data_IF_434915033350
#
_entry.id   IF_434915033350
#
_cell.length_a   1.000
_cell.length_b   1.000
_cell.length_c   1.000
_cell.angle_alpha   90.00
_cell.angle_beta   90.00
_cell.angle_gamma   90.00
#
_symmetry.space_group_name_H-M   'P 1'
#
loop_
_entity.id
_entity.type
_entity.pdbx_description
1 polymer ?
#
# COMPACT_ATOMS: atom_id res chain seq x y z
N UNK A 1 -15.40 -2.56 -12.73
CA UNK A 1 -16.08 -2.75 -11.50
C UNK A 1 -15.12 -1.72 -10.29
N UNK A 2 -15.69 -0.98 -9.43
CA UNK A 2 -14.42 -0.41 -8.14
C UNK A 2 -14.65 -1.41 -7.41
N UNK A 3 -13.59 -2.08 -7.21
CA UNK A 3 -13.07 -2.38 -5.83
C UNK A 3 -13.31 -1.55 -4.49
N UNK A 4 -12.92 -0.24 -4.40
CA UNK A 4 -12.20 0.31 -3.66
C UNK A 4 -13.04 1.81 -3.56
N UNK A 5 -13.71 2.52 -2.81
CA UNK A 5 -14.09 3.57 -2.84
C UNK A 5 -14.31 4.65 -1.43
N UNK A 6 -13.78 6.17 -1.74
CA UNK A 6 -13.74 6.60 -1.10
C UNK A 6 -14.93 7.89 -0.64
N UNK A 7 -15.47 8.34 0.28
CA UNK A 7 -16.83 9.63 -0.38
C UNK A 7 -16.47 10.59 1.01
N UNK A 8 -16.57 11.69 0.40
CA UNK A 8 -16.25 12.57 1.42
C UNK A 8 -15.77 12.52 2.99
N UNK A 9 -14.87 11.17 2.63
CA UNK A 9 -13.67 11.10 3.58
C UNK A 9 -13.00 12.39 4.22
N UNK A 10 -13.39 12.13 5.78
CA UNK A 10 -12.19 12.86 6.50
C UNK A 10 -11.71 12.62 8.13
N UNK A 11 -10.56 12.96 8.25
CA UNK A 11 -9.70 12.15 9.43
C UNK A 11 -8.95 13.28 10.34
N UNK A 12 -9.92 13.45 11.63
CA UNK A 12 -9.15 14.72 12.60
C UNK A 12 -8.50 13.18 13.69
N UNK A 13 -7.23 13.94 13.94
CA UNK A 13 -6.50 13.84 15.27
C UNK A 13 -6.96 14.69 16.11
N UNK A 14 -7.14 14.57 17.45
CA UNK A 14 -6.72 15.43 18.45
C UNK A 14 -5.49 15.07 19.89
N UNK A 15 -4.75 15.95 19.85
CA UNK A 15 -3.64 15.73 20.64
C UNK A 15 -3.60 17.19 21.37
N UNK A 16 -3.27 16.50 22.55
CA UNK A 16 -2.74 17.59 23.65
C UNK A 16 -3.59 19.28 23.32
N UNK A 17 -4.83 19.84 22.85
CA UNK A 17 -5.70 20.56 22.63
C UNK A 17 -5.99 21.19 21.06
N UNK A 18 -5.25 20.71 20.52
CA UNK A 18 -5.19 20.79 18.80
C UNK A 18 -5.71 19.77 17.61
N UNK A 19 -6.46 20.38 17.15
CA UNK A 19 -6.66 19.53 16.15
C UNK A 19 -6.34 19.09 14.73
N UNK A 20 -5.87 18.23 14.69
CA UNK A 20 -4.65 18.00 13.15
C UNK A 20 -6.31 17.57 12.55
N UNK A 21 -6.52 18.18 11.43
CA UNK A 21 -7.10 17.40 10.36
C UNK A 21 -5.94 16.86 9.10
N UNK A 22 -6.05 15.88 9.81
CA UNK A 22 -5.01 14.64 7.90
C UNK A 22 -5.70 14.58 6.78
N UNK A 23 -6.77 14.36 6.80
CA UNK A 23 -7.89 14.01 5.65
C UNK A 23 -9.00 15.19 6.02
N UNK A 24 -9.29 15.61 4.80
CA UNK A 24 -10.61 16.52 4.34
C UNK A 24 -11.68 16.67 3.26
N UNK A 25 -12.30 15.52 3.41
CA UNK A 25 -13.56 15.38 2.17
C UNK A 25 -12.95 14.83 1.36
N UNK A 26 -12.30 14.14 1.12
CA UNK A 26 -11.49 13.61 -0.16
C UNK A 26 -12.27 12.24 -0.62
N UNK A 27 -12.38 12.19 -1.64
CA UNK A 27 -12.63 11.23 -2.76
C UNK A 27 -12.33 10.29 -3.44
N UNK A 28 -12.06 9.16 -3.64
CA UNK A 28 -11.28 8.14 -4.03
C UNK A 28 -11.81 7.10 -4.96
N UNK A 29 -11.54 6.17 -5.57
CA UNK A 29 -11.89 5.54 -6.58
C UNK A 29 -10.88 4.12 -7.04
N UNK A 30 -10.89 3.28 -6.89
CA UNK A 30 -9.91 2.24 -6.54
C UNK A 30 -10.83 1.46 -8.08
N UNK A 31 -10.55 1.11 -9.17
CA UNK A 31 -11.16 0.34 -10.07
C UNK A 31 -10.26 -1.12 -10.28
N UNK A 32 -11.22 -2.35 -10.86
CA UNK A 32 -10.56 -2.95 -10.60
C UNK A 32 -9.47 -3.46 -11.48
N UNK A 33 -8.64 -4.24 -11.42
CA UNK A 33 -7.14 -4.35 -11.94
C UNK A 33 -6.30 -3.69 -12.35
N UNK A 34 -6.71 -1.98 -11.74
CA UNK A 34 -6.06 -0.81 -11.93
C UNK A 34 -5.14 -0.54 -10.69
N UNK A 35 -4.30 0.36 -10.94
CA UNK A 35 -2.87 0.71 -10.07
C UNK A 35 -3.22 2.02 -10.18
N UNK A 36 -3.49 2.75 -8.86
CA UNK A 36 -3.96 4.13 -8.76
C UNK A 36 -2.58 4.77 -7.82
N UNK A 37 -2.01 5.69 -8.06
CA UNK A 37 -0.42 6.33 -7.17
C UNK A 37 -1.73 7.59 -6.34
N UNK A 38 -0.65 7.37 -5.40
CA UNK A 38 -1.36 9.07 -4.15
C UNK A 38 0.17 9.32 -3.97
N UNK A 39 0.14 10.60 -4.31
CA UNK A 39 1.59 11.11 -4.42
C UNK A 39 1.37 12.69 -3.59
N UNK A 40 2.23 13.41 -3.05
CA UNK A 40 2.13 14.36 -2.17
C UNK A 40 3.62 14.82 -1.40
N UNK A 41 4.12 15.75 -0.59
CA UNK A 41 4.86 16.04 0.32
C UNK A 41 4.68 15.20 1.36
N UNK A 42 5.79 14.94 2.51
CA UNK A 42 5.75 14.42 3.78
C UNK A 42 4.43 15.14 4.59
N UNK A 43 3.96 14.53 5.40
CA UNK A 43 2.83 15.02 6.02
C UNK A 43 1.89 15.52 5.78
N UNK A 44 1.60 15.16 3.82
CA UNK A 44 0.19 15.55 3.41
C UNK A 44 -1.21 15.22 3.81
N UNK A 45 -0.94 13.67 4.38
CA UNK A 45 -1.95 12.92 5.17
C UNK A 45 -2.04 11.82 3.83
N UNK A 46 -1.15 11.02 3.13
CA UNK A 46 -1.17 10.35 2.52
C UNK A 46 -1.71 8.54 3.24
N UNK A 47 -0.32 8.69 4.16
CA UNK A 47 -0.27 7.38 5.13
C UNK A 47 -2.03 7.10 6.04
N UNK A 48 -2.09 8.58 6.15
CA UNK A 48 -3.61 8.47 6.96
C UNK A 48 -4.47 7.88 6.09
N UNK A 49 -4.68 8.48 4.68
CA UNK A 49 -5.87 7.85 4.15
C UNK A 49 -5.41 6.60 3.59
N UNK A 50 -4.35 6.17 3.16
CA UNK A 50 -4.05 4.84 2.98
C UNK A 50 -4.21 3.74 4.27
N UNK A 51 -4.52 4.01 5.21
CA UNK A 51 -4.45 3.22 6.11
C UNK A 51 -6.26 3.45 6.76
N UNK A 52 -6.79 4.41 6.28
CA UNK A 52 -8.34 4.63 6.23
C UNK A 52 -9.02 3.56 5.00
N UNK A 53 -8.05 3.46 4.18
CA UNK A 53 -8.81 2.38 2.66
C UNK A 53 -8.29 0.96 3.11
N UNK A 54 -7.61 0.74 4.14
CA UNK A 54 -7.82 -0.29 4.88
C UNK A 54 -8.30 -1.22 5.93
N UNK A 55 -9.33 -0.04 6.27
CA UNK A 55 -9.94 -0.35 7.75
C UNK A 55 -9.11 -0.11 9.05
N UNK A 56 -7.75 -0.09 8.63
CA UNK A 56 -6.60 -0.05 9.66
C UNK A 56 -7.09 1.37 10.94
N UNK A 57 -7.32 2.75 9.99
CA UNK A 57 -8.01 3.36 10.78
C UNK A 57 -9.65 4.08 10.19
N UNK A 58 -9.90 4.45 11.11
CA UNK A 58 -11.69 4.52 10.88
C UNK A 58 -11.72 5.77 10.66
N UNK A 59 -12.40 7.01 9.52
CA UNK A 59 -12.65 8.35 9.49
C UNK A 59 -13.43 8.72 10.38
N UNK A 60 -13.22 9.86 10.57
CA UNK A 60 -14.09 10.89 11.31
C UNK A 60 -14.91 11.29 11.11
N UNK A 61 -15.45 11.20 9.44
CA UNK A 61 -16.60 11.58 8.47
C UNK A 61 -16.29 11.07 7.45
N UNK A 62 -17.35 10.98 6.85
CA UNK A 62 -17.34 10.33 5.18
C UNK A 62 -17.24 8.25 5.32
N UNK A 63 -17.12 7.92 4.54
CA UNK A 63 -17.75 6.58 3.87
C UNK A 63 -16.56 6.21 3.49
N UNK A 64 -15.87 4.52 3.64
CA UNK A 64 -15.15 3.59 2.56
C UNK A 64 -16.12 2.75 2.35
N UNK A 65 -16.17 2.38 1.15
CA UNK A 65 -16.65 0.76 0.13
C UNK A 65 -15.78 0.03 0.04
N UNK A 66 -15.77 -1.16 -0.07
CA UNK A 66 -15.49 -2.37 -0.74
C UNK A 66 -16.54 -3.16 -0.85
N UNK A 67 -16.20 -3.45 -2.82
CA UNK A 67 -17.60 -4.36 -3.84
C UNK A 67 -18.74 -3.31 -3.67
N UNK A 68 -18.60 -2.37 -3.60
CA UNK A 68 -20.15 -1.17 -2.67
C UNK A 68 -20.82 -1.41 -1.29
N UNK A 69 -20.36 -2.55 -0.65
CA UNK A 69 -20.75 -2.27 0.59
C UNK A 69 -19.98 -1.08 1.58
N UNK A 70 -20.08 -0.45 2.49
CA UNK A 70 -19.84 -0.08 3.71
C UNK A 70 -18.94 -0.51 4.60
N UNK A 71 -17.40 -0.73 4.46
CA UNK A 71 -16.82 -1.52 5.87
C UNK A 71 -17.04 -1.06 7.15
N UNK A 72 -17.54 0.15 7.25
CA UNK A 72 -17.60 0.57 9.14
C UNK A 72 -19.31 -0.52 9.25
N UNK A 73 -20.11 -0.59 8.33
CA UNK A 73 -21.19 -1.25 8.99
C UNK A 73 -21.21 -2.46 8.55
N UNK A 74 -20.10 -3.50 7.72
CA UNK A 74 -20.41 -4.33 7.72
C UNK A 74 -20.49 -5.76 9.12
N UNK A 75 -20.78 -6.63 8.97
CA UNK A 75 -20.89 -7.55 10.41
C UNK A 75 -19.64 -8.22 10.53
N UNK A 76 -19.02 -9.11 11.41
CA UNK A 76 -17.82 -9.92 11.33
C UNK A 76 -17.88 -10.50 10.48
N UNK A 77 -17.92 -11.61 9.65
CA UNK A 77 -17.89 -12.01 8.81
C UNK A 77 -17.57 -11.29 7.39
N UNK A 78 -18.11 -10.29 7.10
CA UNK A 78 -17.86 -9.06 6.02
C UNK A 78 -16.55 -8.36 6.49
N UNK A 79 -16.35 -8.11 7.96
CA UNK A 79 -14.80 -7.33 8.10
C UNK A 79 -13.64 -8.57 7.83
N UNK A 80 -14.30 -9.78 8.06
CA UNK A 80 -12.97 -10.65 7.79
C UNK A 80 -12.60 -11.04 6.44
N UNK A 81 -13.45 -10.80 5.80
CA UNK A 81 -13.54 -11.02 3.86
C UNK A 81 -12.81 -9.81 3.75
N UNK A 82 -13.12 -8.47 4.45
CA UNK A 82 -11.85 -7.37 4.21
C UNK A 82 -10.77 -7.29 4.23
N UNK A 83 -10.80 -8.11 5.66
CA UNK A 83 -9.22 -8.38 6.43
C UNK A 83 -8.53 -9.05 5.62
N UNK A 84 -9.33 -9.75 4.41
CA UNK A 84 -8.50 -10.66 3.69
C UNK A 84 -8.62 -9.97 2.32
N UNK A 85 -9.23 -9.44 1.81
CA UNK A 85 -9.51 -8.75 0.52
C UNK A 85 -8.32 -7.75 0.04
N UNK A 86 -8.53 -6.59 1.26
CA UNK A 86 -7.43 -5.64 1.32
C UNK A 86 -6.29 -5.88 2.27
N UNK A 87 -5.26 -5.97 1.70
CA UNK A 87 -3.54 -6.23 2.57
C UNK A 87 -2.67 -4.58 2.36
N UNK A 88 -2.19 -4.37 3.30
CA UNK A 88 -1.19 -3.47 3.69
C UNK A 88 0.31 -3.72 3.41
N UNK A 89 1.63 -3.83 2.40
CA UNK A 89 2.29 -3.09 3.07
C UNK A 89 3.02 -1.69 3.79
N UNK A 90 3.58 -1.67 4.75
CA UNK A 90 4.04 -0.53 5.63
C UNK A 90 5.26 0.35 5.26
N UNK A 91 5.41 1.00 5.40
CA UNK A 91 6.92 2.19 5.08
C UNK A 91 7.99 1.60 5.22
N UNK A 92 7.84 1.31 6.82
CA UNK A 92 8.45 0.76 7.46
C UNK A 92 8.44 -0.87 7.76
N UNK A 93 9.34 -2.07 7.41
CA UNK A 93 8.96 -3.22 7.12
C UNK A 93 9.87 -3.86 8.71
N UNK A 94 10.33 -2.94 9.78
CA UNK A 94 10.78 -3.24 10.90
C UNK A 94 9.10 -3.29 11.96
N UNK A 95 8.45 -2.54 11.22
CA UNK A 95 7.09 -2.43 12.15
C UNK A 95 6.16 -3.45 11.56
N UNK A 96 6.53 -4.18 10.54
CA UNK A 96 5.24 -4.88 10.09
C UNK A 96 5.99 -6.26 10.25
N UNK A 97 7.44 -6.89 10.85
CA UNK A 97 7.39 -7.96 10.77
C UNK A 97 8.19 -8.28 12.37
N UNK A 98 7.65 -8.75 12.90
CA UNK A 98 8.00 -9.48 14.19
C UNK A 98 9.73 -9.38 14.67
N UNK A 99 10.49 -9.05 15.43
CA UNK A 99 11.79 -9.11 15.49
C UNK A 99 12.40 -10.34 16.17
N UNK A 100 11.29 -11.00 17.20
CA UNK A 100 11.78 -12.02 17.83
C UNK A 100 11.40 -13.68 16.90
N UNK A 101 10.71 -13.18 15.40
CA UNK A 101 10.21 -14.10 14.70
C UNK A 101 11.21 -14.16 13.68
N UNK A 102 11.22 -15.68 13.35
CA UNK A 102 12.45 -16.06 11.71
C UNK A 102 11.21 -15.52 10.56
N UNK A 103 11.76 -15.01 9.48
CA UNK A 103 10.93 -14.59 8.62
C UNK A 103 9.85 -16.05 7.81
N UNK A 104 10.57 -17.16 7.53
CA UNK A 104 9.47 -18.40 7.29
C UNK A 104 8.34 -18.14 7.97
N UNK A 105 8.28 -17.81 9.74
CA UNK A 105 7.42 -18.54 10.51
C UNK A 105 6.19 -17.49 10.30
N UNK A 106 6.93 -16.00 10.37
CA UNK A 106 5.73 -14.90 10.33
C UNK A 106 4.94 -14.89 9.01
N UNK A 107 5.30 -15.34 8.13
CA UNK A 107 4.71 -15.61 6.53
C UNK A 107 3.60 -16.71 7.16
N UNK A 108 4.35 -17.86 7.45
CA UNK A 108 3.45 -19.09 7.65
C UNK A 108 2.53 -18.76 8.33
N UNK A 109 2.70 -18.04 9.37
CA UNK A 109 1.22 -17.52 10.59
C UNK A 109 0.04 -16.84 9.85
N UNK A 110 0.87 -15.96 8.79
CA UNK A 110 -0.49 -15.00 8.37
C UNK A 110 -1.07 -16.15 7.50
N UNK A 111 -0.09 -17.03 6.75
CA UNK A 111 -0.91 -18.46 6.26
C UNK A 111 -2.05 -18.99 6.36
N UNK A 112 -1.35 -19.44 7.66
CA UNK A 112 -2.48 -20.19 8.95
C UNK A 112 -3.98 -19.06 8.85
N UNK A 113 -3.44 -17.91 9.35
CA UNK A 113 -5.06 -17.15 9.47
C UNK A 113 -5.96 -17.13 8.28
N UNK A 114 -5.36 -17.06 6.88
CA UNK A 114 -5.93 -16.67 5.84
C UNK A 114 -6.40 -17.88 4.81
N UNK A 115 -5.54 -19.11 4.85
CA UNK A 115 -5.49 -19.90 3.94
C UNK A 115 -5.81 -21.53 4.58
N UNK A 116 -4.99 -21.90 5.29
CA UNK A 116 -4.86 -22.97 5.52
C UNK A 116 -4.82 -23.48 7.49
N UNK A 117 -5.33 -24.00 8.33
CA UNK A 117 -5.43 -24.52 9.25
C UNK A 117 -4.07 -25.31 9.70
N UNK A 118 -3.85 -26.16 8.65
CA UNK A 118 -2.50 -27.12 8.73
C UNK A 118 -1.14 -26.63 8.58
N UNK A 119 -0.36 -26.37 9.96
CA UNK A 119 1.04 -26.16 9.65
C UNK A 119 2.43 -26.47 9.04
N UNK A 120 1.93 -27.61 8.01
CA UNK A 120 3.19 -28.23 7.35
C UNK A 120 2.39 -27.57 5.92
N UNK A 121 1.33 -27.36 5.56
CA UNK A 121 0.90 -26.65 4.74
C UNK A 121 1.12 -25.19 4.09
N UNK A 122 0.99 -24.36 5.62
CA UNK A 122 1.24 -23.32 5.24
C UNK A 122 2.49 -22.64 5.49
N UNK A 123 3.29 -23.52 5.77
CA UNK A 123 5.14 -23.14 5.79
C UNK A 123 5.63 -23.74 4.30
N UNK A 124 4.63 -24.97 3.57
CA UNK A 124 5.35 -24.73 2.26
C UNK A 124 4.48 -23.69 1.31
N UNK A 125 3.32 -22.98 1.91
CA UNK A 125 2.96 -22.13 1.12
C UNK A 125 3.91 -20.69 1.36
N UNK A 126 4.15 -20.56 2.62
CA UNK A 126 5.32 -19.27 3.19
C UNK A 126 6.26 -19.62 2.08
N UNK A 127 6.75 -20.29 1.92
CA UNK A 127 8.28 -20.78 1.48
C UNK A 127 8.38 -20.57 -0.21
N UNK A 128 7.10 -20.74 -1.05
CA UNK A 128 6.91 -20.74 -2.08
C UNK A 128 6.73 -19.28 -2.22
N UNK A 129 5.84 -18.56 -1.39
CA UNK A 129 5.47 -16.98 -1.51
C UNK A 129 6.99 -16.27 -1.18
N UNK A 130 7.91 -16.86 -0.20
CA UNK A 130 9.15 -16.33 0.22
C UNK A 130 9.79 -15.97 -0.95
N UNK A 131 10.34 -17.60 -1.69
CA UNK A 131 11.11 -17.77 -2.76
C UNK A 131 10.73 -16.66 -3.71
N UNK A 132 9.30 -16.89 -4.36
CA UNK A 132 8.63 -15.84 -5.00
C UNK A 132 9.03 -14.59 -5.01
N UNK A 133 9.54 -14.08 -3.79
CA UNK A 133 9.74 -12.72 -3.42
C UNK A 133 11.30 -12.66 -3.39
N UNK A 134 12.29 -13.55 -4.29
CA UNK A 134 13.31 -13.52 -4.28
C UNK A 134 14.29 -13.72 -2.76
N UNK A 135 13.42 -14.42 -1.96
CA UNK A 135 14.19 -14.65 -0.20
C UNK A 135 14.51 -16.34 -0.45
N UNK A 136 15.69 -16.63 -0.39
CA UNK A 136 16.36 -17.80 -0.10
C UNK A 136 15.93 -18.61 1.11
N UNK A 137 15.75 -19.92 1.04
CA UNK A 137 15.51 -21.03 1.97
C UNK A 137 16.42 -20.20 3.08
N UNK A 138 17.46 -20.22 3.13
CA UNK A 138 18.50 -19.60 3.92
C UNK A 138 18.31 -18.51 4.62
N UNK A 139 17.64 -17.44 4.15
CA UNK A 139 17.46 -16.23 4.78
C UNK A 139 16.04 -15.96 4.88
N UNK A 140 15.20 -16.82 4.69
CA UNK A 140 13.91 -17.09 5.27
C UNK A 140 14.10 -17.63 6.66
N UNK A 141 14.95 -18.69 6.65
CA UNK A 141 15.12 -19.23 8.32
C UNK A 141 16.04 -18.18 9.30
N UNK A 142 16.35 -16.69 8.92
CA UNK A 142 16.68 -15.60 9.60
C UNK A 142 15.74 -14.94 9.83
N UNK A 143 15.88 -14.11 11.12
CA UNK A 143 15.61 -13.22 11.54
C UNK A 143 15.43 -11.73 10.78
N UNK A 144 14.59 -10.88 11.19
CA UNK A 144 14.68 -9.41 10.67
C UNK A 144 15.48 -8.54 10.48
N UNK A 145 16.45 -8.68 11.65
CA UNK A 145 17.60 -8.21 11.88
C UNK A 145 18.73 -8.10 11.17
N UNK A 146 18.72 -9.50 10.75
CA UNK A 146 19.85 -10.21 10.13
C UNK A 146 19.30 -10.48 8.05
N UNK A 147 18.46 -9.02 8.32
CA UNK A 147 18.17 -9.28 6.89
C UNK A 147 18.61 -7.75 5.93
N UNK A 148 18.85 -7.59 4.76
CA UNK A 148 18.86 -6.62 3.97
C UNK A 148 17.47 -5.92 4.25
N UNK A 149 17.77 -4.23 3.93
CA UNK A 149 15.95 -3.52 3.89
C UNK A 149 15.54 -4.39 2.86
N UNK A 150 16.14 -4.30 1.44
CA UNK A 150 15.34 -4.78 0.90
C UNK A 150 14.49 -6.35 0.72
N UNK A 151 15.30 -6.88 1.52
CA UNK A 151 14.88 -8.57 1.67
C UNK A 151 14.02 -8.48 2.48
N UNK A 152 14.12 -7.22 3.72
CA UNK A 152 12.54 -7.27 4.48
C UNK A 152 11.67 -6.79 4.55
N UNK A 153 11.71 -5.88 3.36
CA UNK A 153 10.58 -5.07 2.17
C UNK A 153 10.03 -6.49 1.53
N UNK A 154 10.72 -7.02 0.93
CA UNK A 154 10.35 -8.22 0.53
C UNK A 154 9.53 -9.45 0.74
N UNK A 155 10.20 -9.74 2.30
CA UNK A 155 9.52 -10.32 3.13
C UNK A 155 7.87 -10.17 3.07
N UNK A 156 8.09 -8.64 4.13
CA UNK A 156 6.74 -7.72 4.14
C UNK A 156 5.68 -7.83 3.14
N UNK A 157 6.12 -7.85 1.81
CA UNK A 157 4.86 -8.13 0.46
C UNK A 157 4.54 -9.35 0.59
N UNK A 158 5.43 -10.73 0.98
CA UNK A 158 5.58 -12.06 1.07
C UNK A 158 4.24 -11.89 2.36
N UNK A 159 4.02 -11.42 2.82
CA UNK A 159 3.59 -11.43 4.25
C UNK A 159 1.73 -11.07 4.09
N UNK A 160 1.93 -10.15 3.24
CA UNK A 160 0.56 -9.44 3.06
C UNK A 160 -0.09 -9.82 1.58
N UNK A 161 0.77 -10.57 0.75
CA UNK A 161 0.48 -11.97 0.01
C UNK A 161 -0.25 -13.48 0.12
N UNK A 162 0.37 -13.70 1.82
CA UNK A 162 -0.41 -14.53 2.51
C UNK A 162 -1.72 -14.69 2.99
N UNK A 163 -2.21 -13.77 2.33
CA UNK A 163 -4.48 -13.67 2.89
C UNK A 163 -4.83 -13.76 1.28
N UNK A 164 -4.17 -14.01 0.20
CA UNK A 164 -4.81 -13.86 -1.32
C UNK A 164 -5.45 -12.95 -1.52
N UNK A 165 -4.76 -11.46 -1.29
CA UNK A 165 -5.44 -10.56 -1.88
C UNK A 165 -5.98 -9.90 -2.70
N UNK A 166 -7.06 -8.35 -2.90
CA UNK A 166 -7.50 -8.65 -4.42
C UNK A 166 -7.35 -6.91 -4.55
N UNK A 167 -6.75 -7.05 -3.28
CA UNK A 167 -6.43 -5.15 -3.40
C UNK A 167 -4.93 -5.21 -2.22
N UNK A 168 -4.33 -4.54 -2.81
CA UNK A 168 -2.67 -3.88 -2.30
C UNK A 168 -2.52 -2.88 -2.30
N UNK A 169 -2.44 -2.06 -0.84
CA UNK A 169 -2.21 -0.78 -0.07
C UNK A 169 -0.68 -0.82 0.07
N UNK A 170 0.57 0.12 -0.79
CA UNK A 170 1.16 -0.20 -0.85
C UNK A 170 2.27 1.56 -0.44
N UNK A 171 2.45 1.33 1.40
CA UNK A 171 2.94 2.59 1.73
C UNK A 171 4.21 2.91 1.56
N UNK A 172 4.83 4.06 0.42
CA UNK A 172 6.18 4.19 0.62
C UNK A 172 7.23 2.89 0.04
N UNK A 173 6.44 1.64 -0.38
CA UNK A 173 7.50 0.45 0.18
C UNK A 173 8.46 0.73 -0.77
N UNK A 174 9.23 1.30 -1.36
CA UNK A 174 10.39 1.73 -1.57
C UNK A 174 11.45 2.73 -1.04
N UNK A 175 10.89 3.60 -0.21
CA UNK A 175 11.51 4.61 0.77
C UNK A 175 13.18 3.85 1.74
N UNK A 176 12.85 3.15 2.25
CA UNK A 176 14.23 2.43 2.84
C UNK A 176 15.17 1.60 2.70
N UNK A 177 15.10 1.27 1.28
CA UNK A 177 15.58 0.61 0.04
C UNK A 177 16.68 1.02 -0.62
N UNK A 178 17.71 0.53 -0.79
CA UNK A 178 18.60 1.21 -2.21
C UNK A 178 17.74 1.08 -3.34
N UNK A 179 18.40 1.47 -4.52
CA UNK A 179 18.53 1.59 -5.89
C UNK A 179 17.97 0.03 -6.36
N UNK A 180 18.81 -0.70 -6.37
CA UNK A 180 18.79 -2.36 -6.64
C UNK A 180 17.89 -2.79 -6.14
N UNK A 181 17.49 -2.80 -5.15
CA UNK A 181 16.50 -3.47 -4.10
C UNK A 181 15.18 -2.79 -4.89
N UNK A 182 15.35 -1.63 -4.80
CA UNK A 182 13.83 -1.11 -5.49
C UNK A 182 13.39 -1.13 -6.95
N UNK A 183 14.34 -1.49 -7.60
CA UNK A 183 14.29 -2.05 -9.44
C UNK A 183 13.64 -3.55 -8.92
N UNK A 184 14.24 -4.20 -8.43
CA UNK A 184 13.51 -5.13 -8.10
C UNK A 184 12.42 -5.47 -7.01
N UNK A 185 12.07 -4.63 -6.32
CA UNK A 185 10.66 -4.78 -6.00
C UNK A 185 9.72 -3.69 -6.78
N UNK A 186 9.99 -3.13 -7.72
CA UNK A 186 9.01 -3.13 -8.87
C UNK A 186 8.65 -3.44 -10.02
N UNK A 187 9.61 -4.56 -10.60
CA UNK A 187 9.17 -5.63 -11.44
C UNK A 187 8.66 -6.68 -10.99
N UNK A 188 8.90 -7.02 -9.27
CA UNK A 188 7.80 -7.75 -8.52
C UNK A 188 6.22 -7.35 -8.41
N UNK A 189 6.16 -5.86 -8.17
CA UNK A 189 5.05 -5.15 -8.44
C UNK A 189 4.33 -5.46 -9.75
N UNK A 190 5.13 -5.20 -10.53
CA UNK A 190 4.44 -5.14 -12.02
C UNK A 190 4.26 -6.88 -12.68
N UNK A 191 4.89 -7.89 -12.03
CA UNK A 191 4.31 -9.06 -12.51
C UNK A 191 2.80 -9.42 -11.31
N UNK A 192 2.70 -8.64 -9.71
CA UNK A 192 1.29 -9.04 -9.49
C UNK A 192 0.31 -7.98 -10.14
N UNK A 193 0.93 -7.15 -10.49
CA UNK A 193 -0.30 -6.00 -11.16
C UNK A 193 -0.76 -6.72 -12.70
N UNK A 194 0.02 -7.82 -13.80
CA UNK A 194 0.05 -8.02 -14.70
C UNK A 194 -0.62 -9.64 -14.39
N UNK A 195 -0.99 -10.23 -12.98
CA UNK A 195 -1.77 -10.98 -12.72
C UNK A 195 -3.32 -10.98 -12.07
N UNK A 196 -3.60 -9.93 -12.05
CA UNK A 196 -4.72 -8.52 -11.89
C UNK A 196 -4.77 -8.36 -10.42
N UNK A 197 -3.28 -7.77 -9.70
CA UNK A 197 -3.84 -7.32 -8.20
C UNK A 197 -4.21 -5.97 -8.50
N UNK A 198 -4.99 -5.21 -8.10
CA UNK A 198 -4.90 -3.73 -7.49
C UNK A 198 -4.43 -3.26 -6.64
N UNK A 199 -3.52 -2.35 -7.11
CA UNK A 199 -2.80 -1.60 -5.80
C UNK A 199 -3.12 0.06 -6.10
N UNK A 200 -3.34 0.26 -4.41
CA UNK A 200 -2.88 1.81 -4.24
C UNK A 200 -1.37 1.86 -3.63
N UNK A 201 -0.40 2.61 -4.52
CA UNK A 201 0.41 3.11 -3.91
C UNK A 201 0.50 4.37 -4.04
N UNK A 202 1.22 4.43 -2.67
CA UNK A 202 1.54 6.02 -1.55
C UNK A 202 2.70 6.12 -1.88
N UNK A 203 3.56 7.33 -2.52
CA UNK A 203 4.95 7.39 -3.06
C UNK A 203 4.88 9.18 -2.92
N UNK A 204 5.97 9.32 -2.38
CA UNK A 204 6.47 10.69 -2.83
C UNK A 204 7.70 10.47 -3.93
N UNK A 205 7.71 9.79 -4.16
CA UNK A 205 8.83 8.86 -5.09
C UNK A 205 8.17 8.94 -7.14
N UNK A 206 7.78 10.24 -7.81
CA UNK A 206 7.38 10.57 -8.91
C UNK A 206 7.67 9.40 -9.80
N UNK A 207 9.08 8.83 -9.92
CA UNK A 207 9.52 7.79 -11.10
C UNK A 207 8.49 6.80 -10.77
N UNK A 208 8.87 6.52 -9.64
CA UNK A 208 7.96 5.25 -9.21
C UNK A 208 6.35 5.05 -9.72
N UNK A 209 5.58 6.06 -9.89
CA UNK A 209 4.48 6.69 -9.74
C UNK A 209 4.19 6.96 -11.47
N UNK A 210 5.01 7.14 -11.82
CA UNK A 210 5.04 7.22 -13.58
C UNK A 210 5.11 6.08 -14.26
N UNK A 211 6.44 5.54 -13.27
CA UNK A 211 6.02 3.79 -14.15
C UNK A 211 5.01 3.12 -14.02
N UNK A 212 4.14 3.02 -12.64
CA UNK A 212 3.77 1.82 -12.22
C UNK A 212 2.09 1.87 -12.38
N UNK A 213 1.65 3.10 -12.40
CA UNK A 213 -0.06 3.70 -11.89
C UNK A 213 -0.34 3.67 -13.34
N UNK A 214 -1.50 3.50 -13.19
CA UNK A 214 -2.96 4.19 -14.47
C UNK A 214 -3.09 5.41 -14.00
N UNK A 215 -3.82 5.62 -12.99
CA UNK A 215 -4.30 7.20 -12.23
C UNK A 215 -3.44 8.02 -11.20
N UNK A 216 -3.41 8.89 -10.62
CA UNK A 216 -2.66 9.87 -9.89
C UNK A 216 -3.54 10.65 -9.29
N UNK A 217 -3.52 10.55 -7.91
CA UNK A 217 -4.30 11.39 -6.94
C UNK A 217 -2.85 12.13 -6.18
N UNK A 218 -3.40 13.50 -6.62
CA UNK A 218 -2.07 14.61 -5.48
C UNK A 218 -2.42 15.05 -4.28
N UNK A 219 -2.18 14.72 -3.63
CA UNK A 219 -2.12 15.10 -2.13
C UNK A 219 -1.77 16.45 -1.73
N UNK A 220 -2.36 17.20 -0.80
CA UNK A 220 -1.63 18.61 -0.20
C UNK A 220 -2.47 18.59 0.96
N UNK A 221 -1.81 19.21 1.85
CA UNK A 221 -2.27 19.47 2.64
C UNK A 221 -3.51 18.51 3.68
N UNK A 222 -4.31 17.57 3.34
CA UNK A 222 -4.71 17.01 3.64
C UNK A 222 -6.35 16.61 2.51
N UNK A 223 -6.16 17.23 1.21
CA UNK A 223 -7.40 17.27 0.12
C UNK A 223 -6.13 16.77 -0.93
N UNK A 224 -7.30 16.27 -1.74
CA UNK A 224 -6.48 16.02 -3.32
C UNK A 224 -6.89 17.27 -4.22
N UNK A 225 -5.96 17.76 -4.25
CA UNK A 225 -5.64 18.77 -5.17
C UNK A 225 -5.81 18.83 -7.05
N UNK A 226 -5.51 17.50 -7.41
CA UNK A 226 -5.66 17.02 -8.36
C UNK A 226 -6.10 15.49 -8.84
N UNK A 227 -6.19 14.92 -9.58
CA UNK A 227 -6.58 13.69 -10.39
C UNK A 227 -6.86 13.48 -11.39
N UNK A 228 -6.47 11.99 -11.48
CA UNK A 228 -6.54 12.00 -13.31
C UNK A 228 -5.71 11.12 -14.14
N UNK A 229 -5.52 10.38 -15.32
CA UNK A 229 -4.59 9.30 -15.80
C UNK A 229 -3.35 9.76 -15.48
N UNK A 230 -2.32 9.03 -15.07
CA UNK A 230 -0.84 9.35 -14.29
C UNK A 230 -0.35 10.11 -15.67
N UNK A 231 -0.39 9.52 -17.10
CA UNK A 231 0.35 10.82 -18.12
C UNK A 231 -0.08 11.89 -18.06
N UNK A 232 -2.11 11.97 -17.85
CA UNK A 232 -1.68 13.92 -18.09
C UNK A 232 -1.11 14.72 -17.18
N UNK A 233 -1.29 13.84 -15.60
CA UNK A 233 -0.56 14.63 -14.39
C UNK A 233 0.81 14.82 -14.43
N UNK A 234 1.59 14.13 -14.76
CA UNK A 234 2.81 14.18 -15.72
C UNK A 234 3.23 15.40 -16.72
N UNK A 235 2.27 15.00 -18.33
CA UNK A 235 2.68 16.37 -18.78
C UNK A 235 1.80 17.58 -18.93
N UNK A 236 0.66 17.49 -18.41
CA UNK A 236 -0.15 18.90 -17.95
C UNK A 236 -1.11 18.75 -17.03
N UNK A 237 -0.29 19.01 -15.90
CA UNK A 237 -0.47 19.78 -14.50
C UNK A 237 -1.48 20.54 -14.55
N UNK A 238 -1.65 20.94 -13.73
CA UNK A 238 -3.80 22.26 -14.06
C UNK A 238 -3.09 22.35 -12.72
N UNK A 239 -2.90 22.07 -11.43
CA UNK A 239 -2.97 22.84 -10.23
C UNK A 239 -1.46 23.17 -9.87
N UNK A 240 -0.87 24.13 -9.37
CA UNK A 240 -0.07 25.10 -9.06
C UNK A 240 0.78 24.00 -8.07
N UNK A 241 0.66 23.41 -7.08
CA UNK A 241 1.06 22.66 -6.54
C UNK A 241 1.69 21.24 -7.03
N UNK A 242 1.01 20.61 -8.17
CA UNK A 242 1.25 19.75 -8.66
C UNK A 242 2.34 20.11 -10.14
N UNK A 243 2.60 21.20 -10.51
CA UNK A 243 3.32 22.08 -11.40
C UNK A 243 4.70 22.16 -10.81
N UNK A 244 4.72 22.76 -9.17
CA UNK A 244 6.15 22.47 -8.34
C UNK A 244 6.42 20.93 -8.09
N UNK A 245 5.82 20.30 -7.95
CA UNK A 245 6.18 19.10 -7.44
C UNK A 245 6.50 18.28 -8.39
N UNK A 246 6.10 18.33 -9.68
CA UNK A 246 6.71 17.82 -10.83
C UNK A 246 7.84 18.09 -11.04
N UNK A 247 8.26 19.60 -10.81
CA UNK A 247 8.92 19.95 -11.49
C UNK A 247 10.57 19.82 -10.93
N UNK A 248 10.21 19.52 -9.21
CA UNK A 248 11.04 18.95 -8.04
C UNK A 248 12.27 17.73 -8.79
N UNK A 249 11.33 17.30 -9.96
CA UNK A 249 12.23 16.15 -10.47
C UNK A 249 13.42 15.98 -10.61
N UNK A 250 14.73 15.42 -10.51
CA UNK A 250 16.01 16.39 -11.65
C UNK A 250 15.88 15.67 -12.60
N UNK A 251 16.01 16.40 -13.79
CA UNK A 251 16.16 16.29 -15.40
C UNK A 251 14.78 16.39 -15.54
N UNK A 252 13.68 16.70 -15.43
CA UNK A 252 12.20 17.15 -15.71
C UNK A 252 12.57 18.10 -16.81
N UNK A 253 13.21 18.33 -18.14
CA UNK A 253 12.74 19.05 -19.08
C UNK A 253 12.26 18.80 -20.27
N UNK A 254 10.85 18.93 -19.94
CA UNK A 254 9.88 18.24 -20.71
C UNK A 254 9.76 19.41 -21.89
#
# INVERSE_FOLDING_TARGET
MNLLEAKNVSVVFNSYGSEIQAVKNVDFILPQGKVVGIVGESGSGKSTFARVLTGLQLPTSGEVYYLGKNIQEGNETYKGELRKAVQMVFQDPYSSLNPRQRIINAVSEAVQQHQTSNKSEAREIAAKLLARMGISQLDANKYPSSLSGGQRQRASVARALAAPPKILVADEPTSAIDQSAQSQLLELFSELIAEGLSVVLVSHDLGVIRYLTDETYVMESGVFVESGPTQQIFKAPKNSYTQKLIASIPGSHF
#
